data_IF_173945477272
#
_entry.id   IF_173945477272
#
_cell.length_a   1.000
_cell.length_b   1.000
_cell.length_c   1.000
_cell.angle_alpha   90.00
_cell.angle_beta   90.00
_cell.angle_gamma   90.00
#
_symmetry.space_group_name_H-M   'P 1'
#
loop_
_entity.id
_entity.type
_entity.pdbx_description
1 polymer ?
#
# COMPACT_ATOMS: atom_id res chain seq x y z
N UNK A 1 20.02 15.47 0.75
CA UNK A 1 19.61 14.45 0.26
C UNK A 1 18.16 14.10 0.42
N UNK A 2 17.37 13.94 -0.38
CA UNK A 2 16.04 13.66 -0.37
C UNK A 2 15.98 11.96 0.15
N UNK A 3 15.30 11.77 1.35
CA UNK A 3 15.67 11.09 1.80
C UNK A 3 14.43 9.88 0.75
N UNK A 4 14.92 8.69 0.60
CA UNK A 4 14.07 7.66 -0.67
C UNK A 4 12.61 7.27 -0.09
N UNK A 5 12.01 7.27 -0.59
CA UNK A 5 10.60 7.22 -0.33
C UNK A 5 10.35 5.28 -0.87
N UNK A 6 9.70 5.21 -0.01
CA UNK A 6 9.22 2.88 -0.29
C UNK A 6 7.70 3.22 0.09
N UNK A 7 7.11 2.20 -0.72
CA UNK A 7 5.56 1.94 -0.63
C UNK A 7 5.42 0.31 -0.32
N UNK A 8 4.76 0.25 0.62
CA UNK A 8 4.53 -1.45 0.78
C UNK A 8 3.23 -1.19 0.22
N UNK A 9 2.79 -2.66 -0.32
CA UNK A 9 1.44 -2.75 -0.61
C UNK A 9 1.21 -4.50 -0.59
N UNK A 10 -0.07 -4.79 -0.64
CA UNK A 10 -0.16 -6.37 -0.86
C UNK A 10 -1.33 -6.39 -1.60
N UNK A 11 -0.56 -8.03 -2.27
CA UNK A 11 -1.71 -8.47 -3.86
C UNK A 11 -2.64 -9.01 -2.96
N UNK A 12 -3.88 -8.60 -3.07
CA UNK A 12 -4.63 -9.74 -2.53
C UNK A 12 -6.00 -9.79 -3.65
N UNK A 13 -7.45 -10.40 -3.68
CA UNK A 13 -8.30 -10.99 -4.64
C UNK A 13 -8.11 -9.95 -5.72
N UNK A 14 -8.10 -8.43 -5.42
CA UNK A 14 -8.34 -7.60 -6.42
C UNK A 14 -7.52 -6.56 -6.42
N UNK A 15 -6.97 -6.98 -7.83
CA UNK A 15 -6.27 -6.05 -8.31
C UNK A 15 -5.91 -4.64 -8.21
N UNK A 16 -7.65 -3.91 -8.49
CA UNK A 16 -7.95 -2.52 -8.57
C UNK A 16 -7.79 -2.46 -6.87
N UNK A 17 -8.07 -3.28 -5.79
CA UNK A 17 -8.40 -2.52 -4.87
C UNK A 17 -6.40 -1.71 -4.37
N UNK A 18 -5.16 -2.05 -4.80
CA UNK A 18 -4.15 -2.15 -4.75
C UNK A 18 -4.00 -0.63 -5.70
N UNK A 19 -4.48 -0.72 -7.19
CA UNK A 19 -4.33 0.65 -8.60
C UNK A 19 -5.02 1.26 -7.90
N UNK A 20 -5.82 1.49 -7.03
CA UNK A 20 -7.11 2.37 -7.01
C UNK A 20 -6.20 3.09 -5.79
N UNK A 21 -6.03 2.52 -4.73
CA UNK A 21 -5.28 2.74 -3.67
C UNK A 21 -4.10 4.00 -3.97
N UNK A 22 -3.49 3.63 -4.61
CA UNK A 22 -1.97 3.75 -5.17
C UNK A 22 -2.28 5.38 -6.22
N UNK A 23 -3.33 4.97 -6.77
CA UNK A 23 -3.90 6.34 -7.58
C UNK A 23 -4.09 7.38 -6.45
N UNK A 24 -5.31 7.05 -5.68
CA UNK A 24 -5.48 7.97 -4.84
C UNK A 24 -5.03 8.70 -4.04
N UNK A 25 -3.82 7.82 -3.82
CA UNK A 25 -2.68 8.02 -3.19
C UNK A 25 -1.83 9.71 -3.83
N UNK A 26 -0.92 8.90 -4.86
CA UNK A 26 -0.19 9.65 -5.87
C UNK A 26 -1.23 11.26 -6.16
N UNK A 27 -2.14 10.72 -6.42
CA UNK A 27 -2.72 12.01 -6.53
C UNK A 27 -3.15 13.46 -5.23
N UNK A 28 -3.97 12.62 -4.18
CA UNK A 28 -4.41 13.28 -3.03
C UNK A 28 -3.27 13.71 -2.07
N UNK A 29 -2.20 12.80 -1.92
CA UNK A 29 -0.93 13.04 -0.96
C UNK A 29 0.30 13.43 -1.56
N UNK A 30 0.36 12.94 -2.77
CA UNK A 30 1.52 13.23 -3.67
C UNK A 30 2.59 12.30 -2.95
N UNK A 31 2.14 11.55 -2.98
CA UNK A 31 3.74 10.22 -2.34
C UNK A 31 3.53 9.97 -3.82
N UNK A 32 5.36 9.87 -3.63
CA UNK A 32 5.77 9.16 -4.96
C UNK A 32 7.15 8.71 -4.77
N UNK A 33 6.59 7.03 -4.64
CA UNK A 33 7.75 6.43 -3.97
C UNK A 33 9.02 5.98 -5.09
N UNK A 34 10.20 5.98 -4.11
CA UNK A 34 11.83 5.74 -5.24
C UNK A 34 11.23 4.12 -5.46
N UNK A 35 10.49 3.03 -4.76
CA UNK A 35 10.51 1.58 -4.64
C UNK A 35 9.23 1.36 -4.22
N UNK A 36 8.83 0.60 -4.77
CA UNK A 36 7.26 0.17 -5.03
C UNK A 36 7.38 -1.57 -4.55
N UNK A 37 7.25 -1.90 -3.39
CA UNK A 37 7.27 -3.17 -3.10
C UNK A 37 5.72 -3.61 -3.01
N UNK A 38 5.39 -4.76 -3.48
CA UNK A 38 4.02 -5.91 -3.43
C UNK A 38 4.33 -7.12 -2.71
N UNK A 39 3.67 -7.38 -1.62
CA UNK A 39 3.76 -8.51 -0.81
C UNK A 39 2.68 -9.70 -1.72
N UNK A 40 2.77 -10.23 -2.04
CA UNK A 40 2.56 -11.72 -3.21
C UNK A 40 1.87 -12.67 -2.46
N UNK A 41 1.11 -13.29 -2.43
CA UNK A 41 0.63 -14.76 -1.64
C UNK A 41 0.09 -15.65 -3.41
N UNK A 42 1.25 -17.38 -3.28
CA UNK A 42 0.81 -17.73 -4.19
C UNK A 42 0.00 -17.81 -5.37
N UNK A 43 -1.59 -17.54 -4.54
CA UNK A 43 -2.71 -17.76 -5.45
C UNK A 43 -3.19 -16.35 -6.34
N UNK A 44 -2.26 -15.28 -5.89
CA UNK A 44 -2.22 -14.13 -6.84
C UNK A 44 -1.19 -13.90 -7.81
N UNK A 45 0.03 -14.47 -8.11
CA UNK A 45 1.18 -14.68 -8.80
C UNK A 45 0.52 -14.33 -10.06
N UNK A 46 -0.07 -14.58 -10.60
CA UNK A 46 -0.76 -14.41 -11.97
C UNK A 46 -1.30 -13.22 -12.27
N UNK A 47 -1.86 -12.53 -11.12
CA UNK A 47 -1.67 -11.23 -11.31
C UNK A 47 -0.98 -9.90 -11.34
N UNK A 48 0.32 -10.53 -11.10
CA UNK A 48 1.16 -9.80 -10.74
C UNK A 48 1.81 -8.79 -11.71
N UNK A 49 2.22 -9.50 -13.24
CA UNK A 49 2.67 -8.54 -13.92
C UNK A 49 1.36 -7.93 -14.61
N UNK A 50 0.43 -7.94 -14.39
CA UNK A 50 -0.77 -6.75 -14.78
C UNK A 50 -0.84 -5.67 -13.36
N UNK A 51 -0.79 -6.08 -12.32
CA UNK A 51 -0.43 -5.21 -11.28
C UNK A 51 1.40 -4.13 -11.16
N UNK A 52 2.17 -4.84 -11.53
CA UNK A 52 2.95 -4.26 -11.70
C UNK A 52 3.36 -3.19 -13.32
N UNK A 53 2.67 -3.83 -14.01
CA UNK A 53 2.16 -2.61 -15.15
C UNK A 53 1.31 -1.28 -14.79
N UNK A 54 0.19 -1.75 -14.08
CA UNK A 54 -0.55 -1.05 -13.82
C UNK A 54 -0.17 0.36 -12.83
N UNK A 55 0.98 -0.41 -11.78
CA UNK A 55 1.76 0.85 -11.00
C UNK A 55 2.49 1.41 -11.81
N UNK A 56 3.45 0.45 -13.08
CA UNK A 56 4.45 1.64 -13.93
C UNK A 56 3.15 2.83 -14.55
N UNK A 57 2.22 2.47 -15.48
CA UNK A 57 1.31 3.11 -15.92
C UNK A 57 0.69 4.48 -14.70
N UNK A 58 0.04 4.46 -13.53
CA UNK A 58 0.18 5.40 -12.70
C UNK A 58 1.04 6.11 -12.70
N UNK A 59 2.39 5.63 -12.28
CA UNK A 59 3.67 6.48 -12.21
C UNK A 59 3.87 7.71 -12.97
N UNK A 60 4.10 6.81 -14.22
CA UNK A 60 4.11 7.24 -15.63
C UNK A 60 2.97 8.42 -15.85
N UNK A 61 2.12 8.77 -15.29
CA UNK A 61 1.05 9.04 -15.10
C UNK A 61 1.08 10.35 -14.37
N UNK A 62 1.77 10.34 -13.18
CA UNK A 62 2.29 11.33 -12.36
C UNK A 62 3.84 11.63 -12.49
N UNK A 63 4.53 11.30 -13.58
CA UNK A 63 5.65 11.91 -13.85
C UNK A 63 6.94 11.31 -12.99
N UNK A 64 6.90 10.06 -12.73
CA UNK A 64 7.62 9.53 -12.10
C UNK A 64 7.81 7.59 -12.29
N UNK A 65 8.91 7.30 -12.00
CA UNK A 65 9.18 5.97 -12.20
C UNK A 65 9.92 4.86 -11.34
N UNK A 66 9.11 4.43 -10.73
CA UNK A 66 9.17 3.69 -9.48
C UNK A 66 10.11 2.21 -9.97
N UNK A 67 11.26 1.75 -8.95
CA UNK A 67 11.53 0.81 -9.04
C UNK A 67 10.40 -0.84 -8.43
N UNK A 68 9.61 -1.52 -9.25
CA UNK A 68 8.75 -2.16 -8.76
C UNK A 68 9.57 -3.73 -7.98
N UNK A 69 9.08 -4.32 -6.71
CA UNK A 69 9.96 -5.55 -6.38
C UNK A 69 8.78 -6.67 -5.95
N UNK A 70 8.52 -7.57 -6.38
CA UNK A 70 7.18 -8.25 -5.77
C UNK A 70 7.94 -9.42 -4.74
N UNK A 71 6.86 -9.47 -3.18
CA UNK A 71 7.83 -10.09 -2.06
C UNK A 71 7.45 -11.83 -2.32
N UNK A 72 7.66 -12.47 -2.48
CA UNK A 72 6.36 -13.91 -2.55
C UNK A 72 6.44 -14.19 -0.62
N UNK A 73 4.91 -14.22 -0.52
CA UNK A 73 4.69 -14.76 1.12
C UNK A 73 3.68 -15.88 0.92
N UNK A 74 3.53 -16.42 1.70
CA UNK A 74 2.76 -18.08 2.19
C UNK A 74 1.29 -17.45 2.39
N UNK A 75 0.82 -18.29 1.62
CA UNK A 75 -0.81 -18.27 1.50
C UNK A 75 -1.28 -18.52 3.04
N UNK A 76 -2.34 -17.53 3.41
CA UNK A 76 -2.79 -17.18 4.56
C UNK A 76 -1.46 -17.13 5.90
N UNK A 77 -0.79 -17.24 5.81
CA UNK A 77 0.69 -17.30 7.19
C UNK A 77 0.64 -15.91 7.18
N UNK A 78 0.11 -15.46 8.18
CA UNK A 78 0.40 -14.13 8.92
C UNK A 78 1.69 -14.27 9.55
N UNK A 79 2.31 -15.25 10.10
CA UNK A 79 3.55 -15.12 10.64
C UNK A 79 4.55 -14.69 9.09
N UNK A 80 4.93 -15.38 8.41
CA UNK A 80 5.73 -15.28 7.50
C UNK A 80 5.13 -13.73 6.30
N UNK A 81 4.25 -13.00 6.51
CA UNK A 81 3.83 -12.25 5.91
C UNK A 81 4.68 -10.72 7.07
N UNK A 82 4.39 -10.91 8.61
CA UNK A 82 5.10 -10.65 9.71
C UNK A 82 6.32 -10.24 9.51
N UNK A 83 7.07 -11.33 9.37
CA UNK A 83 8.46 -11.75 9.46
C UNK A 83 9.37 -10.60 8.29
N UNK A 84 8.34 -10.99 6.80
CA UNK A 84 9.03 -10.60 5.47
C UNK A 84 9.08 -8.68 5.78
N UNK A 85 7.54 -8.48 5.81
CA UNK A 85 7.47 -7.08 5.99
C UNK A 85 8.40 -6.11 6.94
N UNK A 86 7.84 -6.98 7.95
CA UNK A 86 8.60 -6.34 9.09
C UNK A 86 10.39 -5.94 9.41
N UNK A 87 11.02 -6.76 8.32
CA UNK A 87 12.32 -6.53 8.12
C UNK A 87 12.50 -5.87 6.96
N UNK A 88 11.61 -5.60 5.97
CA UNK A 88 11.48 -4.97 5.01
C UNK A 88 11.64 -3.16 5.84
N UNK A 89 10.99 -2.72 6.30
CA UNK A 89 10.46 -1.70 6.86
C UNK A 89 11.60 -1.60 7.96
N UNK A 90 12.41 -2.45 8.46
CA UNK A 90 13.02 -1.90 9.74
C UNK A 90 14.42 -2.04 8.85
N UNK A 91 14.88 -2.28 7.54
CA UNK A 91 15.90 -1.97 6.90
C UNK A 91 16.20 -0.69 6.56
N UNK A 92 14.51 -0.71 5.66
CA UNK A 92 14.70 0.60 4.76
C UNK A 92 14.42 1.79 6.28
N UNK A 93 14.04 2.05 7.61
CA UNK A 93 13.96 2.73 8.36
C UNK A 93 15.71 2.86 8.77
N UNK A 94 16.34 1.72 8.99
CA UNK A 94 18.02 2.08 9.15
C UNK A 94 18.57 3.28 8.25
N UNK A 95 18.32 2.16 6.92
CA UNK A 95 18.54 3.15 5.40
C UNK A 95 18.19 4.62 5.57
N UNK A 96 17.15 5.31 6.11
CA UNK A 96 17.06 6.72 6.33
C UNK A 96 15.65 7.11 5.30
N UNK A 97 15.05 5.53 4.85
CA UNK A 97 14.00 6.08 3.80
C UNK A 97 12.73 6.50 4.70
N UNK A 98 11.96 7.37 4.33
CA UNK A 98 10.03 7.31 4.15
C UNK A 98 9.46 6.24 3.86
N UNK A 99 8.42 5.33 4.73
CA UNK A 99 7.92 4.13 4.40
C UNK A 99 6.12 4.43 4.82
N UNK A 100 5.35 4.32 3.62
CA UNK A 100 4.18 4.55 3.27
C UNK A 100 3.87 3.27 2.92
N UNK A 101 2.57 2.48 3.95
CA UNK A 101 2.06 1.42 3.62
C UNK A 101 0.71 1.14 3.36
N UNK A 102 0.36 0.61 2.35
CA UNK A 102 -1.04 0.30 1.68
C UNK A 102 -1.89 -0.85 2.43
N UNK A 103 -3.10 -0.80 3.03
CA UNK A 103 -3.62 -2.24 4.13
C UNK A 103 -4.89 -2.36 3.07
N UNK A 104 -5.43 -1.84 1.97
CA UNK A 104 -6.44 -2.18 1.13
C UNK A 104 -6.58 -3.61 0.63
N UNK A 105 -5.42 -3.66 -0.39
CA UNK A 105 -6.19 -4.71 -0.94
C UNK A 105 -5.86 -5.82 -0.30
N UNK A 106 -5.34 -6.14 1.28
CA UNK A 106 -4.79 -7.87 1.60
C UNK A 106 -5.93 -8.16 2.24
N UNK A 107 -5.52 -9.52 2.35
CA UNK A 107 -6.29 -10.50 3.16
C UNK A 107 -6.69 -10.24 4.82
N UNK A 108 -7.52 -10.45 5.21
CA UNK A 108 -7.42 -9.73 7.08
C UNK A 108 -6.36 -10.43 7.63
N UNK A 109 -5.63 -11.72 7.32
CA UNK A 109 -4.73 -12.33 7.70
C UNK A 109 -3.38 -11.80 7.40
N UNK A 110 -3.12 -11.35 6.15
CA UNK A 110 -2.10 -10.51 5.91
C UNK A 110 -2.18 -9.18 6.18
N UNK A 111 -2.72 -8.25 6.05
CA UNK A 111 -3.28 -6.90 7.14
C UNK A 111 -2.84 -7.31 8.39
N UNK A 112 -3.59 -8.28 9.31
CA UNK A 112 -2.95 -8.33 10.94
C UNK A 112 -1.77 -8.91 10.68
N UNK A 113 -0.93 -9.58 9.77
CA UNK A 113 0.83 -9.67 9.61
C UNK A 113 1.12 -8.56 9.60
N UNK A 114 0.69 -7.42 8.47
CA UNK A 114 1.66 -6.41 8.36
C UNK A 114 1.05 -5.10 9.66
N UNK A 115 0.35 -5.09 10.16
CA UNK A 115 -0.26 -3.97 11.13
C UNK A 115 0.57 -4.51 12.40
N UNK A 116 0.56 -5.60 12.99
CA UNK A 116 0.96 -6.53 14.17
C UNK A 116 2.37 -5.64 14.60
N UNK A 117 3.37 -6.02 13.64
CA UNK A 117 4.56 -5.95 14.63
C UNK A 117 4.93 -4.20 14.32
N UNK A 118 4.20 -3.12 14.04
CA UNK A 118 4.21 -1.81 13.11
C UNK A 118 4.26 -0.90 14.37
N UNK A 119 5.17 -0.22 14.98
CA UNK A 119 5.07 0.60 15.98
C UNK A 119 4.69 1.92 15.05
N UNK A 120 3.35 2.69 15.57
CA UNK A 120 3.20 3.87 14.77
C UNK A 120 4.35 4.85 14.67
N UNK A 121 5.88 4.83 14.77
CA UNK A 121 6.77 5.27 14.13
C UNK A 121 7.47 4.72 13.57
N UNK A 122 7.29 3.66 13.14
CA UNK A 122 8.37 2.87 11.99
C UNK A 122 7.67 2.99 10.96
N UNK A 123 6.67 3.76 10.42
CA UNK A 123 6.00 3.83 8.95
C UNK A 123 5.37 5.48 8.98
N UNK A 124 5.63 6.13 8.00
CA UNK A 124 4.97 7.45 7.81
C UNK A 124 3.71 7.61 7.51
N UNK A 125 3.05 6.80 6.37
CA UNK A 125 1.64 7.18 6.22
C UNK A 125 1.45 5.10 6.56
N UNK A 126 0.09 4.99 6.86
CA UNK A 126 -0.82 3.80 6.71
C UNK A 126 -2.21 4.08 5.66
N UNK A 127 -1.82 3.90 4.76
CA UNK A 127 -3.47 4.04 4.06
C UNK A 127 -3.91 2.79 3.90
N UNK A 128 -5.32 3.25 3.36
CA UNK A 128 -6.29 2.62 3.32
C UNK A 128 -7.71 3.42 2.21
N UNK A 129 -8.08 2.81 1.41
CA UNK A 129 -9.27 3.23 0.27
C UNK A 129 -10.35 2.58 0.49
N UNK A 130 -11.46 3.51 1.50
CA UNK A 130 -12.76 2.88 1.38
C UNK A 130 -13.69 2.96 0.15
N UNK A 131 -14.22 1.99 -0.43
CA UNK A 131 -15.31 2.09 -1.30
C UNK A 131 -16.66 1.52 -0.84
N UNK A 132 -17.18 2.62 -0.80
CA UNK A 132 -18.78 2.28 -0.02
C UNK A 132 -19.62 1.37 -0.59
N UNK A 133 -19.96 1.10 -1.82
CA UNK A 133 -20.74 0.40 -3.03
C UNK A 133 -19.32 -0.97 -3.28
N UNK A 134 -20.66 -2.21 -2.99
CA UNK A 134 -19.57 -3.22 -3.79
C UNK A 134 -19.50 -3.12 -5.82
N UNK A 135 -20.41 -2.39 -6.63
CA UNK A 135 -20.67 -1.99 -7.54
C UNK A 135 -18.93 -1.53 -8.28
N UNK A 136 -18.62 -0.71 -7.50
CA UNK A 136 -17.56 0.13 -7.99
C UNK A 136 -15.91 -0.56 -6.83
N UNK A 137 -16.14 -1.72 -6.76
CA UNK A 137 -14.57 -2.22 -6.17
C UNK A 137 -13.71 -2.97 -7.23
N UNK A 138 -14.09 -3.38 -8.25
CA UNK A 138 -13.51 -3.51 -9.40
C UNK A 138 -13.62 -2.60 -10.39
N UNK A 139 -13.94 -1.70 -10.36
CA UNK A 139 -13.87 -0.28 -11.37
C UNK A 139 -12.53 0.45 -11.35
N UNK A 140 -11.56 0.69 -12.19
CA UNK A 140 -10.68 2.46 -12.30
C UNK A 140 -10.98 3.00 -11.26
N UNK A 141 -10.17 3.56 -10.58
CA UNK A 141 -10.35 4.75 -9.33
C UNK A 141 -11.10 6.09 -9.92
N UNK A 142 -10.63 6.51 -11.67
CA UNK A 142 -11.91 7.67 -11.97
C UNK A 142 -12.99 7.14 -12.28
N UNK A 143 -12.92 6.08 -12.62
CA UNK A 143 -14.89 5.76 -12.78
C UNK A 143 -15.83 5.76 -11.27
N UNK A 144 -15.13 5.61 -10.36
CA UNK A 144 -15.50 5.42 -8.71
C UNK A 144 -16.06 6.96 -8.82
N UNK A 145 -17.57 7.17 -8.75
CA UNK A 145 -17.49 8.24 -8.21
C UNK A 145 -17.46 9.02 -6.58
N UNK A 146 -16.98 10.36 -6.54
CA UNK A 146 -16.04 10.55 -5.76
C UNK A 146 -16.94 10.98 -4.38
N UNK A 147 -18.12 10.73 -4.02
CA UNK A 147 -18.62 10.17 -2.42
C UNK A 147 -18.65 8.43 -2.32
N UNK A 148 -18.46 7.63 -3.32
CA UNK A 148 -18.14 6.25 -2.51
C UNK A 148 -17.13 6.51 -2.84
N UNK A 149 -16.04 7.24 -2.77
CA UNK A 149 -14.81 6.52 -1.94
C UNK A 149 -14.11 7.59 -0.98
N UNK A 150 -13.30 6.74 0.22
CA UNK A 150 -12.64 8.36 0.83
C UNK A 150 -11.06 7.50 1.23
N UNK A 151 -10.09 8.13 0.51
CA UNK A 151 -8.85 7.80 1.07
C UNK A 151 -8.65 8.17 2.83
N UNK A 152 -8.07 6.91 3.76
CA UNK A 152 -7.29 7.78 5.24
C UNK A 152 -5.83 7.04 5.09
N UNK A 153 -5.59 7.91 6.27
CA UNK A 153 -4.21 8.23 5.72
C UNK A 153 -4.55 7.60 7.79
N UNK A 154 -4.36 6.34 8.36
CA UNK A 154 -4.74 6.33 10.01
C UNK A 154 -3.43 6.77 10.48
N UNK A 155 -2.23 6.46 10.15
CA UNK A 155 -1.05 7.28 10.64
C UNK A 155 -1.18 8.63 11.10
N UNK A 156 -2.17 9.76 10.19
CA UNK A 156 -1.96 11.05 10.26
C UNK A 156 -3.30 10.78 10.80
N UNK A 157 -4.46 10.21 11.58
CA UNK A 157 -5.53 10.43 11.25
C UNK A 157 -5.50 9.89 13.30
N UNK A 158 -4.47 9.29 13.37
CA UNK A 158 -3.84 8.93 14.92
C UNK A 158 -3.50 9.70 15.66
N UNK A 159 -2.28 10.62 14.91
CA UNK A 159 -1.65 11.82 15.41
C UNK A 159 -2.57 13.00 15.85
N UNK A 160 -3.87 13.17 15.24
CA UNK A 160 -4.55 14.40 14.95
C UNK A 160 -5.41 14.07 16.33
N UNK A 161 -5.85 12.53 16.67
CA UNK A 161 -6.44 12.13 17.71
C UNK A 161 -5.95 12.36 18.69
N UNK A 162 -4.81 12.03 18.87
CA UNK A 162 -3.56 11.57 20.17
C UNK A 162 -3.17 13.19 20.76
N UNK A 163 -2.85 14.50 19.70
CA UNK A 163 -2.85 15.94 19.78
C UNK A 163 -4.00 17.07 20.59
N UNK A 164 -5.36 16.17 20.83
CA UNK A 164 -6.79 16.69 20.64
C UNK A 164 -7.06 16.31 21.98
N UNK A 165 -6.19 16.43 22.87
CA UNK A 165 -6.82 15.55 24.52
C UNK A 165 -6.12 16.58 25.73
#
# INVERSE_FOLDING_TARGET
MSSDRVYVSLLGRSAWALLNTYYAVARDVHYFPDTFYIAVEAPYRNETEYVVEGVRVISAHFGFSPEVECIPVAQGNMVDVFLKVSRLIETKRKEGSRVAIDITPGRKSTVAGVLLPIKLNDVDHVFYLEITTTYDMAKPYQMIPRQFHQLHDFKVEAVRAGNGG
#
